data_IF_696803263223
#
_entry.id   IF_696803263223
#
_cell.length_a   1.000
_cell.length_b   1.000
_cell.length_c   1.000
_cell.angle_alpha   90.00
_cell.angle_beta   90.00
_cell.angle_gamma   90.00
#
_symmetry.space_group_name_H-M   'P 1'
#
loop_
_entity.id
_entity.type
_entity.pdbx_description
1 polymer ?
#
# COMPACT_ATOMS: atom_id res chain seq x y z
N UNK A 1 -0.93 14.29 -16.94
CA UNK A 1 -1.51 13.78 -16.12
C UNK A 1 -1.78 15.00 -15.43
N UNK A 2 -1.84 15.76 -14.75
CA UNK A 2 -1.62 17.51 -14.13
C UNK A 2 -1.20 16.96 -12.61
N UNK A 3 -0.36 17.24 -12.16
CA UNK A 3 0.89 16.80 -11.32
C UNK A 3 -0.25 16.74 -10.04
N UNK A 4 -0.16 15.52 -9.67
CA UNK A 4 -0.61 15.23 -8.13
C UNK A 4 0.26 15.29 -7.14
N UNK A 5 0.06 16.33 -5.60
CA UNK A 5 1.46 16.53 -5.01
C UNK A 5 1.78 14.97 -4.30
N UNK A 6 3.67 14.69 -4.50
CA UNK A 6 3.95 13.70 -3.92
C UNK A 6 3.65 13.76 -2.34
N UNK A 7 3.11 13.53 -1.53
CA UNK A 7 3.63 13.55 0.08
C UNK A 7 4.77 12.58 0.34
N UNK A 8 4.86 11.66 -0.04
CA UNK A 8 5.99 10.66 0.46
C UNK A 8 6.17 9.30 -0.52
N UNK A 9 7.26 9.16 -0.30
CA UNK A 9 7.94 8.29 -1.07
C UNK A 9 8.52 6.98 -0.30
N UNK A 10 8.14 6.06 -0.16
CA UNK A 10 8.55 4.74 0.35
C UNK A 10 9.30 3.55 -0.15
N UNK A 11 9.43 2.12 -0.08
CA UNK A 11 10.41 1.47 -0.49
C UNK A 11 9.16 1.06 -1.70
N UNK A 12 7.63 0.96 -1.47
CA UNK A 12 6.84 -0.17 -2.24
C UNK A 12 6.03 1.05 -2.67
N UNK A 13 5.73 1.79 -2.43
CA UNK A 13 4.59 3.08 -2.68
C UNK A 13 4.93 4.17 -2.10
N UNK A 14 4.46 4.79 -3.25
CA UNK A 14 4.18 6.07 -3.16
C UNK A 14 2.62 7.12 -2.79
N UNK A 15 2.82 8.10 -1.96
CA UNK A 15 1.37 8.52 -1.25
C UNK A 15 1.35 10.15 -2.20
N UNK A 16 0.10 10.16 -2.41
CA UNK A 16 -0.18 11.43 -3.52
C UNK A 16 -1.70 12.26 -2.59
N UNK A 17 -1.54 13.07 -2.40
CA UNK A 17 -2.81 14.57 -2.17
C UNK A 17 -3.90 14.18 -3.31
N UNK A 18 -5.16 14.16 -2.58
CA UNK A 18 -6.37 14.38 -3.46
C UNK A 18 -7.11 15.82 -3.13
N UNK A 19 -7.82 15.95 -3.63
CA UNK A 19 -8.90 17.32 -3.57
C UNK A 19 -9.37 16.87 -2.07
N UNK A 20 -9.45 16.27 -1.29
CA UNK A 20 -10.20 15.95 0.12
C UNK A 20 -9.05 15.75 1.06
N UNK A 21 -8.84 16.70 2.28
CA UNK A 21 -7.87 16.61 3.29
C UNK A 21 -7.55 15.45 3.73
N UNK A 22 -8.74 14.87 3.89
CA UNK A 22 -9.23 13.20 4.79
C UNK A 22 -8.78 11.86 4.05
N UNK A 23 -8.47 12.12 2.48
CA UNK A 23 -7.95 10.67 1.30
C UNK A 23 -6.75 11.17 0.69
N UNK A 24 -6.41 10.70 0.49
CA UNK A 24 -4.94 10.06 0.00
C UNK A 24 -5.04 8.85 -1.01
N UNK A 25 -4.15 9.16 -2.28
CA UNK A 25 -3.84 8.03 -3.22
C UNK A 25 -2.74 7.27 -2.81
N UNK A 26 -2.64 5.80 -2.55
CA UNK A 26 -1.57 5.38 -2.48
C UNK A 26 -1.34 4.73 -4.14
N UNK A 27 -0.12 4.57 -4.45
CA UNK A 27 0.59 4.44 -6.06
C UNK A 27 1.54 2.92 -5.69
N UNK A 28 1.23 2.13 -5.79
CA UNK A 28 2.15 0.74 -5.72
C UNK A 28 3.25 0.81 -7.16
N UNK A 29 4.24 0.57 -6.59
CA UNK A 29 5.53 0.61 -7.47
C UNK A 29 6.19 -0.32 -8.14
N UNK A 30 6.31 -0.92 -9.15
CA UNK A 30 6.93 -2.05 -9.49
C UNK A 30 8.26 -2.46 -8.98
N UNK A 31 8.91 -1.38 -9.06
CA UNK A 31 10.24 -1.67 -7.72
C UNK A 31 10.24 -1.48 -6.45
N UNK A 32 11.16 -2.70 -5.79
CA UNK A 32 11.34 -2.53 -4.64
C UNK A 32 12.64 -1.86 -4.47
N UNK A 33 12.95 -1.26 -3.66
CA UNK A 33 14.35 -0.45 -3.07
C UNK A 33 14.20 -1.28 -1.71
N UNK A 34 15.24 -2.49 -1.10
CA UNK A 34 15.62 -2.74 -0.39
C UNK A 34 16.58 -1.43 0.17
N UNK A 35 16.19 -1.95 1.79
CA UNK A 35 16.89 -0.76 3.12
C UNK A 35 18.03 -0.15 2.42
N UNK A 36 19.17 -1.51 2.13
CA UNK A 36 20.67 -2.20 2.27
C UNK A 36 20.88 -1.52 0.43
N UNK A 37 20.21 -0.98 -0.16
CA UNK A 37 20.27 -0.08 -1.83
C UNK A 37 21.00 -1.39 -2.77
N UNK A 38 21.79 -2.69 -2.55
CA UNK A 38 22.11 -3.55 -3.12
C UNK A 38 21.18 -4.12 -4.25
N UNK A 39 20.00 -4.35 -4.17
CA UNK A 39 19.26 -5.20 -4.96
C UNK A 39 18.41 -4.20 -5.21
N UNK A 40 18.01 -3.98 -6.41
CA UNK A 40 16.97 -3.53 -7.50
C UNK A 40 15.92 -4.91 -7.53
N UNK A 41 15.16 -5.74 -6.56
CA UNK A 41 14.35 -7.00 -7.04
C UNK A 41 12.87 -5.86 -7.68
N UNK A 42 12.83 -6.73 -8.96
CA UNK A 42 10.72 -5.84 -9.58
C UNK A 42 10.31 -6.39 -10.65
N UNK A 43 9.67 -7.01 -10.78
CA UNK A 43 9.40 -6.92 -12.70
C UNK A 43 7.90 -5.96 -13.01
N UNK A 44 7.63 -5.96 -14.29
CA UNK A 44 6.73 -4.88 -14.89
C UNK A 44 5.36 -5.81 -14.24
N UNK A 45 4.64 -5.09 -13.95
CA UNK A 45 2.87 -5.13 -13.42
C UNK A 45 3.01 -5.72 -11.61
N UNK A 46 3.98 -5.22 -11.67
CA UNK A 46 4.12 -6.40 -9.46
C UNK A 46 3.42 -4.65 -8.94
N UNK A 47 3.32 -3.26 -9.25
CA UNK A 47 1.95 -2.61 -8.71
C UNK A 47 1.24 -2.82 -8.79
N UNK A 48 0.78 -3.39 -9.90
CA UNK A 48 -0.79 -3.63 -10.42
C UNK A 48 -1.42 -4.64 -9.42
N UNK A 49 -0.48 -5.83 -9.33
CA UNK A 49 -0.81 -6.71 -8.87
C UNK A 49 -0.83 -6.49 -7.15
N UNK A 50 -0.18 -5.59 -6.65
CA UNK A 50 -0.38 -5.08 -5.44
C UNK A 50 -1.30 -4.55 -4.85
N UNK A 51 -1.61 -3.61 -6.03
CA UNK A 51 -3.00 -2.70 -5.66
C UNK A 51 -4.39 -3.49 -5.89
N UNK A 52 -4.25 -4.83 -6.72
CA UNK A 52 -5.28 -5.62 -7.13
C UNK A 52 -5.77 -6.85 -5.70
N UNK A 53 -4.58 -7.19 -5.29
CA UNK A 53 -4.78 -7.80 -3.95
C UNK A 53 -4.77 -7.13 -2.95
N UNK A 54 -4.48 -5.89 -2.70
CA UNK A 54 -4.61 -5.34 -1.30
C UNK A 54 -6.31 -4.74 -1.56
N UNK A 55 -6.25 -4.75 -2.84
CA UNK A 55 -8.06 -4.33 -2.50
C UNK A 55 -8.73 -5.28 -2.23
N UNK A 56 -8.85 -6.50 -3.00
CA UNK A 56 -9.74 -7.75 -2.58
C UNK A 56 -9.22 -7.95 -0.92
N UNK A 57 -8.06 -7.72 -0.47
CA UNK A 57 -8.16 -8.11 1.10
C UNK A 57 -9.27 -7.49 1.50
N UNK A 58 -8.85 -5.66 1.19
CA UNK A 58 -9.69 -4.92 2.18
C UNK A 58 -10.90 -5.14 1.99
N UNK A 59 -11.33 -5.29 0.34
CA UNK A 59 -12.99 -5.72 0.43
C UNK A 59 -13.61 -6.77 1.12
N UNK A 60 -12.52 -7.97 1.15
CA UNK A 60 -13.08 -8.78 2.22
C UNK A 60 -13.08 -9.03 3.34
N UNK A 61 -11.91 -7.76 4.22
CA UNK A 61 -12.23 -7.86 5.61
C UNK A 61 -13.40 -6.86 5.37
N UNK A 62 -13.97 -5.81 4.71
CA UNK A 62 -15.25 -4.79 5.01
C UNK A 62 -16.29 -5.20 4.44
N UNK A 63 -16.36 -6.73 3.95
CA UNK A 63 -17.40 -7.81 4.13
C UNK A 63 -17.42 -8.35 5.57
N UNK A 64 -16.85 -8.54 6.61
CA UNK A 64 -16.96 -8.73 8.00
C UNK A 64 -17.20 -7.73 8.90
N UNK A 65 -17.00 -6.48 8.88
CA UNK A 65 -17.24 -5.42 9.04
C UNK A 65 -15.98 -4.57 9.84
N UNK A 66 -15.06 -4.95 9.36
CA UNK A 66 -13.57 -4.86 9.55
C UNK A 66 -13.11 -3.64 9.03
N UNK A 67 -13.23 -2.26 10.42
CA UNK A 67 -13.11 -0.73 9.70
C UNK A 67 -11.55 -0.63 9.12
N UNK A 68 -11.26 -0.40 7.80
CA UNK A 68 -9.80 -0.61 7.41
C UNK A 68 -9.92 1.09 6.67
N UNK A 69 -8.93 1.80 6.12
CA UNK A 69 -8.80 2.91 5.80
C UNK A 69 -9.02 2.95 4.04
N UNK A 70 -9.59 1.55 3.54
CA UNK A 70 -9.85 1.56 1.81
C UNK A 70 -10.88 2.01 1.90
N UNK A 71 -10.68 3.11 1.06
CA UNK A 71 -12.09 3.40 -0.01
C UNK A 71 -12.47 2.58 -0.99
N UNK A 72 -11.49 2.49 -2.15
CA UNK A 72 -11.77 1.99 -3.33
C UNK A 72 -10.52 2.02 -3.95
N UNK A 73 -10.49 1.37 -4.81
CA UNK A 73 -9.43 1.25 -6.42
C UNK A 73 -9.55 2.22 -7.45
N UNK A 74 -9.11 2.71 -7.49
CA UNK A 74 -9.08 4.17 -8.00
C UNK A 74 -8.66 3.94 -9.52
N UNK A 75 -7.70 2.68 -9.87
CA UNK A 75 -6.90 2.19 -10.97
C UNK A 75 -6.25 1.29 -10.67
N UNK A 76 -5.27 0.83 -11.84
CA UNK A 76 -4.74 -0.48 -12.19
C UNK A 76 -3.69 -0.50 -11.20
N UNK A 77 -3.04 0.73 -10.71
CA UNK A 77 -1.69 -0.05 -9.88
C UNK A 77 -2.05 1.34 -8.29
N UNK A 78 -3.07 1.97 -8.21
CA UNK A 78 -3.89 2.87 -7.67
C UNK A 78 -4.82 2.41 -6.51
N UNK A 79 -4.63 2.83 -5.35
CA UNK A 79 -5.76 3.13 -4.01
C UNK A 79 -6.40 3.85 -3.64
N UNK A 80 -7.22 4.57 -3.57
CA UNK A 80 -7.83 5.75 -1.93
C UNK A 80 -7.94 5.26 -0.86
N UNK A 81 -7.65 5.95 0.20
CA UNK A 81 -8.00 5.54 1.11
C UNK A 81 -8.13 6.58 2.07
N UNK A 82 -8.41 6.42 3.25
CA UNK A 82 -8.27 7.46 4.55
C UNK A 82 -7.03 8.13 4.87
N UNK A 83 -6.82 8.96 4.99
CA UNK A 83 -5.68 9.82 5.38
C UNK A 83 -5.68 8.99 7.45
N UNK A 84 -4.51 8.78 7.91
CA UNK A 84 -4.21 8.40 8.75
C UNK A 84 -3.10 8.64 9.48
N UNK A 85 -3.00 8.92 11.03
CA UNK A 85 -1.97 9.25 11.98
C UNK A 85 -1.93 7.79 11.90
N UNK A 86 -0.04 7.49 11.58
CA UNK A 86 0.43 5.88 11.54
C UNK A 86 0.67 5.84 12.84
N UNK A 87 0.91 4.93 13.76
CA UNK A 87 1.21 4.41 14.62
C UNK A 87 2.43 3.48 14.64
N UNK A 88 3.45 4.14 15.09
CA UNK A 88 4.98 3.17 14.46
C UNK A 88 5.28 2.07 14.81
N UNK A 89 4.43 0.72 14.80
CA UNK A 89 4.32 -0.27 15.29
C UNK A 89 3.66 -1.14 14.21
N UNK A 90 4.81 -2.57 14.11
CA UNK A 90 4.46 -3.57 13.20
C UNK A 90 3.84 -4.55 14.12
N UNK A 91 2.72 -4.72 13.24
CA UNK A 91 1.75 -6.39 14.42
C UNK A 91 2.36 -7.16 13.14
N UNK A 92 2.27 -8.62 13.94
CA UNK A 92 2.67 -9.24 13.01
C UNK A 92 2.05 -10.79 13.58
N UNK A 93 1.14 -11.46 12.74
CA UNK A 93 0.27 -12.49 13.62
C UNK A 93 1.03 -13.84 12.88
N UNK A 94 1.82 -15.01 13.54
CA UNK A 94 1.92 -16.12 13.05
C UNK A 94 1.40 -17.20 13.40
N UNK A 95 0.72 -17.75 12.57
CA UNK A 95 0.01 -19.11 12.82
C UNK A 95 0.72 -20.79 12.70
N UNK A 96 2.26 -20.39 12.33
CA UNK A 96 3.24 -21.26 12.47
C UNK A 96 4.55 -20.48 12.50
N UNK A 97 5.34 -21.38 12.81
CA UNK A 97 7.15 -20.90 12.66
C UNK A 97 7.77 -21.01 11.36
N UNK A 98 8.51 -19.49 11.16
CA UNK A 98 8.83 -19.76 9.39
C UNK A 98 9.29 -18.32 9.87
N UNK A 99 10.91 -17.73 8.54
CA UNK A 99 11.51 -16.83 8.29
C UNK A 99 12.13 -16.53 9.89
N UNK A 100 12.17 -15.14 10.14
CA UNK A 100 13.00 -14.73 11.04
C UNK A 100 12.78 -15.19 12.31
N UNK A 101 11.81 -16.28 12.39
CA UNK A 101 11.63 -16.71 13.95
C UNK A 101 11.92 -18.17 14.23
N UNK A 102 12.48 -18.47 13.07
CA UNK A 102 13.39 -19.90 12.84
C UNK A 102 14.75 -20.41 13.53
#
# INVERSE_FOLDING_TARGET
MAGRKLLHQGTTKKLFETDSEEEIILQFSDKEFEFDGERKAGFKGKGKLRSLMTSLIYEYLGSYNIPTHFIKKDDDAEIRVKKLKMIPLRVVVRNFAAGSLS
#
